data_IF_324545343066
#
_entry.id   IF_324545343066
#
_cell.length_a   1.000
_cell.length_b   1.000
_cell.length_c   1.000
_cell.angle_alpha   90.00
_cell.angle_beta   90.00
_cell.angle_gamma   90.00
#
_symmetry.space_group_name_H-M   'P 1'
#
loop_
_entity.id
_entity.type
_entity.pdbx_description
1 polymer ?
#
# COMPACT_ATOMS: atom_id res chain seq x y z
N UNK A 1 7.54 32.50 -37.11
CA UNK A 1 6.01 32.26 -36.60
C UNK A 1 5.66 30.62 -36.24
N UNK A 2 5.39 30.25 -38.00
CA UNK A 2 4.65 28.96 -37.97
C UNK A 2 5.58 28.22 -37.40
N UNK A 3 6.86 27.37 -37.73
CA UNK A 3 7.59 26.73 -37.08
C UNK A 3 7.83 26.64 -36.19
N UNK A 4 7.70 27.94 -35.42
CA UNK A 4 7.73 27.70 -33.89
C UNK A 4 6.48 26.78 -32.77
N UNK A 5 5.40 27.08 -33.79
CA UNK A 5 3.96 27.04 -33.08
C UNK A 5 4.10 25.15 -33.44
N UNK A 6 4.32 24.68 -34.58
CA UNK A 6 4.60 23.57 -34.86
C UNK A 6 5.69 22.55 -33.85
N UNK A 7 6.92 23.41 -33.40
CA UNK A 7 7.34 22.59 -32.37
C UNK A 7 7.21 22.45 -31.51
N UNK A 8 6.60 23.62 -30.66
CA UNK A 8 5.88 23.69 -29.24
C UNK A 8 4.37 22.42 -29.36
N UNK A 9 3.74 22.55 -30.38
CA UNK A 9 2.95 21.36 -30.51
C UNK A 9 3.33 20.18 -30.85
N UNK A 10 4.65 19.58 -31.36
CA UNK A 10 5.19 18.75 -31.16
C UNK A 10 6.05 18.17 -29.71
N UNK A 11 6.21 19.03 -29.01
CA UNK A 11 7.02 18.94 -27.79
C UNK A 11 5.87 18.70 -27.13
N UNK A 12 4.56 19.36 -26.87
CA UNK A 12 4.03 18.80 -26.11
C UNK A 12 2.76 17.40 -26.38
N UNK A 13 3.29 16.54 -27.07
CA UNK A 13 2.64 15.29 -27.58
C UNK A 13 4.03 14.40 -26.58
N UNK A 14 4.95 14.75 -26.27
CA UNK A 14 5.94 14.16 -25.22
C UNK A 14 5.72 13.34 -24.55
N UNK A 15 4.78 14.77 -23.43
CA UNK A 15 4.53 14.30 -22.19
C UNK A 15 3.32 13.50 -21.74
N UNK A 16 2.50 13.29 -22.94
CA UNK A 16 1.41 12.71 -22.54
C UNK A 16 1.56 10.88 -22.65
N UNK A 17 2.90 10.51 -22.91
CA UNK A 17 3.38 9.28 -22.50
C UNK A 17 4.32 8.95 -21.37
N UNK A 18 4.77 9.75 -20.61
CA UNK A 18 5.88 9.54 -19.45
C UNK A 18 5.30 8.39 -17.94
N UNK A 19 4.06 8.37 -18.61
CA UNK A 19 3.28 7.74 -16.84
C UNK A 19 3.49 6.25 -17.56
N UNK A 20 4.17 5.46 -16.10
CA UNK A 20 4.38 4.19 -15.97
C UNK A 20 3.42 3.16 -16.21
N UNK A 21 2.79 2.16 -17.16
CA UNK A 21 1.98 1.05 -16.67
C UNK A 21 1.65 0.72 -15.63
N UNK A 22 0.27 0.69 -15.17
CA UNK A 22 0.22 0.20 -13.83
C UNK A 22 0.26 -1.80 -14.03
N UNK A 23 0.71 -2.20 -13.20
CA UNK A 23 1.02 -3.63 -13.22
C UNK A 23 0.02 -4.18 -12.05
N UNK A 24 -1.02 -5.13 -12.78
CA UNK A 24 -2.34 -5.97 -11.95
C UNK A 24 -1.52 -7.20 -11.90
N UNK A 25 -1.74 -7.84 -10.54
CA UNK A 25 -2.10 -8.81 -9.95
C UNK A 25 -2.93 -10.03 -10.49
N UNK A 26 -4.45 -8.62 -10.50
CA UNK A 26 -5.77 -9.18 -11.55
C UNK A 26 -6.11 -8.61 -11.56
N UNK A 27 -6.85 -8.31 -13.04
CA UNK A 27 -7.55 -7.58 -13.73
C UNK A 27 -8.39 -8.09 -14.20
N UNK A 28 -10.12 -7.89 -14.07
CA UNK A 28 -11.05 -9.13 -14.75
C UNK A 28 -12.32 -8.17 -14.36
N UNK A 29 -12.82 -8.31 -15.07
CA UNK A 29 -14.13 -7.74 -15.63
C UNK A 29 -15.16 -8.39 -16.29
N UNK A 30 -16.34 -9.14 -15.72
CA UNK A 30 -16.72 -10.03 -16.01
C UNK A 30 -18.67 -9.32 -15.81
N UNK A 31 -19.69 -10.02 -16.33
CA UNK A 31 -21.07 -9.89 -15.94
C UNK A 31 -21.66 -9.60 -14.66
N UNK A 32 -20.39 -9.63 -13.33
CA UNK A 32 -20.90 -9.26 -12.30
C UNK A 32 -20.58 -8.46 -11.71
N UNK A 33 -19.08 -7.96 -11.94
CA UNK A 33 -18.44 -6.79 -11.74
C UNK A 33 -17.12 -6.45 -12.41
N UNK A 34 -16.46 -5.38 -12.43
CA UNK A 34 -15.08 -5.06 -12.07
C UNK A 34 -13.91 -4.81 -10.82
N UNK A 35 -12.73 -5.86 -11.06
CA UNK A 35 -11.99 -5.84 -10.09
C UNK A 35 -10.68 -5.93 -10.86
N UNK A 36 -9.74 -4.66 -10.15
CA UNK A 36 -8.32 -4.97 -10.20
C UNK A 36 -7.89 -4.63 -8.69
N UNK A 37 -6.71 -4.98 -8.71
CA UNK A 37 -5.62 -4.95 -7.71
C UNK A 37 -4.50 -5.11 -8.23
N UNK A 38 -2.96 -4.14 -7.79
CA UNK A 38 -1.75 -3.82 -8.43
C UNK A 38 -1.18 -5.22 -7.21
N UNK A 39 -0.16 -5.41 -7.73
CA UNK A 39 0.93 -5.93 -7.10
C UNK A 39 1.36 -5.53 -5.88
N UNK A 40 1.62 -6.73 -4.78
CA UNK A 40 1.99 -6.08 -3.26
C UNK A 40 3.69 -5.74 -3.91
N UNK A 41 3.65 -4.51 -2.53
CA UNK A 41 4.40 -3.59 -2.74
C UNK A 41 5.16 -3.33 -0.89
N UNK A 42 6.21 -3.44 -0.80
CA UNK A 42 6.59 -4.07 0.61
C UNK A 42 6.92 -2.23 1.13
N UNK A 43 6.32 -2.17 2.29
CA UNK A 43 6.66 -0.53 2.96
C UNK A 43 7.65 -0.49 3.80
N UNK A 44 7.60 -2.14 4.64
CA UNK A 44 8.07 -1.71 5.85
C UNK A 44 9.06 -3.12 6.16
N UNK A 45 10.26 -2.98 6.38
CA UNK A 45 10.78 -4.55 6.83
C UNK A 45 11.21 -4.42 8.41
N UNK A 46 10.98 -5.53 9.53
CA UNK A 46 11.85 -5.50 10.15
C UNK A 46 12.41 -6.61 10.67
N UNK A 47 14.25 -6.79 10.80
CA UNK A 47 14.00 -8.26 11.18
C UNK A 47 15.02 -7.90 12.20
N UNK A 48 14.85 -8.62 13.49
CA UNK A 48 15.44 -8.42 14.62
C UNK A 48 15.25 -9.36 15.58
N UNK A 49 16.11 -9.73 16.02
CA UNK A 49 16.74 -10.90 17.73
C UNK A 49 15.36 -12.22 16.90
N UNK A 50 15.80 -12.94 15.46
CA UNK A 50 14.86 -13.96 15.25
C UNK A 50 13.74 -13.93 14.58
N UNK A 51 13.46 -12.70 14.84
CA UNK A 51 11.89 -12.05 14.18
C UNK A 51 11.66 -11.33 13.25
N UNK A 52 11.05 -11.54 12.58
CA UNK A 52 10.59 -10.77 10.87
C UNK A 52 9.51 -10.39 10.67
N UNK A 53 9.25 -8.80 10.20
CA UNK A 53 8.03 -8.44 10.08
C UNK A 53 8.19 -7.65 9.35
N UNK A 54 6.99 -7.95 7.98
CA UNK A 54 6.79 -7.24 6.79
C UNK A 54 5.55 -6.17 6.90
N UNK A 55 5.51 -5.10 5.97
CA UNK A 55 4.43 -4.84 5.47
C UNK A 55 4.13 -4.13 4.34
N UNK A 56 2.80 -5.26 3.67
CA UNK A 56 2.98 -4.86 2.50
C UNK A 56 1.77 -4.28 2.39
N UNK A 57 1.39 -3.13 1.02
CA UNK A 57 0.39 -2.45 0.09
C UNK A 57 0.22 -2.88 -0.92
N UNK A 58 -0.74 -3.53 -1.13
CA UNK A 58 -1.84 -3.47 -2.43
C UNK A 58 -3.12 -2.74 -2.93
N UNK A 59 -2.90 -1.64 -4.18
CA UNK A 59 -4.68 -0.97 -4.84
C UNK A 59 -5.06 -2.03 -4.71
N UNK A 60 -6.67 -1.88 -4.94
CA UNK A 60 -7.51 -2.40 -5.29
C UNK A 60 -8.73 -1.99 -5.44
N UNK A 61 -9.17 -2.17 -6.90
CA UNK A 61 -10.38 -1.55 -7.53
C UNK A 61 -11.71 -2.10 -7.50
N UNK A 62 -12.81 -1.96 -6.56
CA UNK A 62 -14.27 -3.16 -7.00
C UNK A 62 -14.98 -2.43 -7.84
N UNK A 63 -15.60 -2.33 -8.88
CA UNK A 63 -16.95 -1.34 -9.26
C UNK A 63 -16.54 -0.40 -8.84
N UNK A 64 -15.47 0.29 -9.38
CA UNK A 64 -15.06 1.73 -8.85
C UNK A 64 -14.98 2.54 -7.53
N UNK A 65 -14.99 1.07 -6.56
CA UNK A 65 -14.59 1.48 -5.04
C UNK A 65 -13.10 1.80 -4.67
N UNK A 66 -12.20 2.52 -4.79
CA UNK A 66 -11.05 2.19 -4.55
C UNK A 66 -10.65 1.41 -2.98
N UNK A 67 -9.64 0.62 -2.58
CA UNK A 67 -9.14 -0.01 -1.29
C UNK A 67 -7.45 0.17 -1.28
N UNK A 68 -7.23 0.07 -0.20
CA UNK A 68 -5.94 -0.04 -0.18
C UNK A 68 -6.22 -1.23 1.13
N UNK A 69 -5.13 -2.56 0.18
CA UNK A 69 -5.09 -3.69 1.20
C UNK A 69 -4.13 -3.59 1.74
N UNK A 70 -3.46 -3.70 3.12
CA UNK A 70 -2.31 -3.63 3.99
C UNK A 70 -2.53 -5.13 4.44
N UNK A 71 -1.72 -5.54 4.21
CA UNK A 71 -1.10 -6.87 4.55
C UNK A 71 0.01 -6.99 5.47
N UNK A 72 0.49 -7.14 6.52
CA UNK A 72 1.01 -7.59 8.04
C UNK A 72 1.27 -9.24 7.82
N UNK A 73 2.79 -9.71 7.47
CA UNK A 73 3.20 -10.68 7.79
C UNK A 73 4.68 -10.73 9.07
N UNK A 74 4.28 -11.52 10.27
CA UNK A 74 5.47 -11.81 11.12
C UNK A 74 5.31 -12.66 11.12
N UNK A 75 6.86 -13.36 11.50
CA UNK A 75 7.36 -14.63 11.60
C UNK A 75 8.19 -14.43 12.52
N UNK A 76 8.40 -15.37 13.51
CA UNK A 76 8.96 -15.49 14.37
C UNK A 76 9.42 -17.65 15.12
N UNK A 77 10.05 -18.24 15.83
CA UNK A 77 9.81 -19.25 16.66
C UNK A 77 9.43 -18.59 18.17
N UNK A 78 8.96 -17.80 18.44
CA UNK A 78 8.06 -17.65 19.55
C UNK A 78 7.11 -17.02 19.30
N UNK A 79 6.31 -17.14 20.37
CA UNK A 79 4.75 -16.48 20.90
C UNK A 79 4.30 -15.13 19.41
N UNK A 80 3.73 -15.20 18.35
CA UNK A 80 2.83 -14.08 17.68
C UNK A 80 2.11 -13.43 18.47
N UNK A 81 1.56 -12.65 18.91
CA UNK A 81 0.59 -11.61 19.66
C UNK A 81 -0.41 -11.37 18.53
N UNK A 82 -1.71 -12.06 18.58
CA UNK A 82 -2.56 -11.29 17.47
C UNK A 82 -2.91 -10.00 17.24
N UNK A 83 -3.03 -9.07 16.13
CA UNK A 83 -3.33 -7.91 16.71
C UNK A 83 -4.55 -8.31 15.51
N UNK A 84 -6.17 -7.83 15.87
CA UNK A 84 -6.94 -7.86 14.78
C UNK A 84 -7.45 -6.93 13.75
N UNK A 85 -8.06 -6.84 12.97
CA UNK A 85 -8.32 -5.68 12.75
C UNK A 85 -10.13 -5.57 12.69
N UNK A 86 -10.67 -4.95 13.13
CA UNK A 86 -11.98 -4.40 12.69
C UNK A 86 -12.84 -3.33 12.60
N UNK A 87 -13.95 -2.88 12.81
CA UNK A 87 -14.64 -1.78 12.29
C UNK A 87 -14.10 -0.07 12.89
N UNK A 88 -13.33 -0.47 14.00
CA UNK A 88 -12.60 0.65 14.48
C UNK A 88 -11.13 1.04 14.23
N UNK A 89 -10.76 0.11 13.42
CA UNK A 89 -9.86 -0.21 12.95
C UNK A 89 -8.88 1.02 11.47
N UNK A 90 -7.70 1.82 11.59
CA UNK A 90 -8.14 2.63 11.13
C UNK A 90 -6.21 2.51 10.35
N UNK A 91 -6.10 3.21 9.13
CA UNK A 91 -4.30 3.53 8.68
C UNK A 91 -4.44 5.41 8.61
N UNK A 92 -3.49 5.51 9.41
CA UNK A 92 -2.96 7.64 9.23
C UNK A 92 -2.13 7.12 8.38
N UNK A 93 -1.87 8.05 7.20
CA UNK A 93 -0.75 8.21 6.71
C UNK A 93 -0.24 10.10 6.94
N UNK A 94 0.92 10.34 7.06
CA UNK A 94 1.36 11.32 7.34
C UNK A 94 2.36 11.96 6.64
N UNK A 95 1.38 12.79 5.68
CA UNK A 95 2.56 13.37 4.64
C UNK A 95 3.52 14.19 5.28
N UNK A 96 4.92 14.52 4.03
CA UNK A 96 5.44 15.02 4.44
C UNK A 96 5.31 16.97 4.29
N UNK A 97 4.11 17.14 3.74
CA UNK A 97 3.30 18.45 4.09
C UNK A 97 2.44 18.78 5.31
N UNK A 98 2.48 17.92 6.26
CA UNK A 98 2.19 17.78 7.68
C UNK A 98 0.68 17.36 7.47
N UNK A 99 -0.19 17.34 6.53
CA UNK A 99 -1.56 16.52 5.97
C UNK A 99 -1.07 15.10 7.07
N UNK A 100 -2.25 14.75 7.36
CA UNK A 100 -2.83 13.41 8.55
C UNK A 100 -3.91 13.51 7.04
N UNK A 101 -4.08 11.80 6.28
CA UNK A 101 -4.81 11.36 5.74
C UNK A 101 -5.24 9.93 6.32
N UNK A 102 -6.79 9.91 6.37
CA UNK A 102 -7.24 8.34 7.63
C UNK A 102 -7.89 7.44 6.15
N UNK A 103 -7.47 6.23 6.57
CA UNK A 103 -8.49 5.10 5.83
C UNK A 103 -9.23 4.44 6.89
N UNK A 104 -10.21 4.36 6.45
CA UNK A 104 -11.23 3.15 7.08
C UNK A 104 -11.15 2.20 6.89
N UNK A 105 -11.12 1.53 7.75
CA UNK A 105 -11.90 -0.66 7.85
C UNK A 105 -12.68 -0.77 7.14
N UNK A 106 -13.29 -1.72 6.60
CA UNK A 106 -14.21 -2.11 5.17
C UNK A 106 -15.04 -3.16 6.72
N UNK A 107 -15.17 -3.11 8.06
CA UNK A 107 -15.75 -3.52 8.96
C UNK A 107 -15.73 -5.14 9.00
N UNK A 108 -14.37 -5.45 8.00
CA UNK A 108 -14.65 -7.01 8.49
C UNK A 108 -13.83 -7.69 9.36
N UNK A 109 -13.85 -7.96 10.63
CA UNK A 109 -12.83 -8.62 11.62
C UNK A 109 -11.89 -9.61 10.76
N UNK A 110 -10.56 -9.34 11.49
CA UNK A 110 -9.94 -9.99 10.34
C UNK A 110 -8.20 -9.84 12.14
N UNK A 111 -8.54 -11.16 12.20
CA UNK A 111 -6.93 -11.53 13.24
C UNK A 111 -5.73 -12.01 12.73
N UNK A 112 -5.96 -12.43 11.60
CA UNK A 112 -4.97 -13.19 10.54
C UNK A 112 -4.88 -14.88 10.93
N UNK A 113 -3.85 -15.23 10.14
CA UNK A 113 -4.13 -16.49 10.12
C UNK A 113 -2.74 -16.91 10.02
N UNK A 114 -2.46 -18.15 10.96
CA UNK A 114 -1.18 -18.69 11.67
C UNK A 114 -0.91 -20.08 10.94
N UNK A 115 0.59 -19.79 10.18
CA UNK A 115 1.22 -20.82 9.38
C UNK A 115 2.46 -21.35 9.68
N UNK A 116 2.42 -22.41 9.99
CA UNK A 116 3.79 -23.18 10.54
C UNK A 116 4.41 -23.53 9.30
N UNK A 117 6.03 -22.98 9.22
CA UNK A 117 6.38 -23.74 7.95
C UNK A 117 7.08 -24.99 8.55
N UNK A 118 8.19 -25.54 7.52
CA UNK A 118 8.77 -27.10 7.53
C UNK A 118 9.97 -26.44 8.50
N UNK A 119 10.43 -25.58 8.69
CA UNK A 119 11.51 -24.54 9.63
C UNK A 119 11.19 -24.66 10.89
N UNK A 120 10.09 -24.75 11.08
CA UNK A 120 9.41 -24.55 12.64
C UNK A 120 9.31 -23.55 13.18
N UNK A 121 8.96 -22.35 12.08
CA UNK A 121 8.88 -21.06 12.27
C UNK A 121 6.94 -20.78 11.95
N UNK A 122 6.68 -19.73 13.09
CA UNK A 122 5.51 -19.59 13.04
C UNK A 122 5.06 -18.41 12.22
N UNK A 123 4.53 -17.80 11.47
CA UNK A 123 4.02 -17.23 9.89
C UNK A 123 2.51 -16.65 10.20
N UNK A 124 2.28 -15.33 10.78
CA UNK A 124 1.24 -15.12 10.83
C UNK A 124 0.41 -13.76 9.81
N UNK A 125 -0.24 -14.21 9.33
CA UNK A 125 -0.24 -12.99 7.68
C UNK A 125 -2.15 -12.82 8.13
N UNK A 126 -1.41 -11.23 8.66
CA UNK A 126 -3.10 -10.59 8.71
C UNK A 126 -3.42 -9.12 7.55
N UNK A 127 -4.26 -9.48 6.85
CA UNK A 127 -4.64 -8.90 5.87
C UNK A 127 -5.76 -7.80 6.14
N UNK A 128 -5.57 -6.60 6.13
CA UNK A 128 -6.97 -5.11 6.35
C UNK A 128 -7.01 -4.92 4.91
N UNK A 129 -8.52 -4.10 4.82
CA UNK A 129 -8.95 -3.48 3.51
C UNK A 129 -9.26 -2.26 3.77
N UNK A 130 -8.87 -1.08 3.71
CA UNK A 130 -9.10 0.48 4.06
C UNK A 130 -9.51 1.30 2.95
N UNK A 131 -10.68 2.08 2.94
CA UNK A 131 -11.23 2.91 2.40
C UNK A 131 -10.31 4.09 2.22
N UNK A 132 -10.51 4.55 1.24
CA UNK A 132 -10.41 6.03 1.11
C UNK A 132 -11.56 7.05 1.54
N UNK A 133 -11.63 8.09 2.09
CA UNK A 133 -12.54 8.65 2.07
C UNK A 133 -12.08 10.09 0.60
N UNK A 134 -13.46 10.35 0.11
CA UNK A 134 -13.22 10.84 -1.22
C UNK A 134 -12.51 11.95 -1.56
N UNK A 135 -11.81 12.96 -0.47
CA UNK A 135 -10.98 13.80 -0.50
C UNK A 135 -9.50 13.50 -0.10
N UNK A 136 -9.40 12.78 0.24
CA UNK A 136 -7.87 12.16 0.66
C UNK A 136 -7.15 12.14 -0.72
N UNK A 137 -8.08 11.55 -2.05
CA UNK A 137 -7.15 10.86 -3.08
C UNK A 137 -5.96 12.36 -3.49
N UNK A 138 -6.23 13.11 -3.84
CA UNK A 138 -5.95 14.45 -4.25
C UNK A 138 -3.89 15.07 -3.26
N UNK A 139 -4.40 14.16 -2.31
CA UNK A 139 -3.12 14.86 -1.17
C UNK A 139 -2.03 13.86 -1.75
N UNK A 140 -2.47 12.65 -1.72
CA UNK A 140 -2.12 11.45 -1.57
C UNK A 140 -0.77 11.29 -2.93
N UNK A 141 -1.60 12.24 -4.24
CA UNK A 141 -0.68 12.17 -5.50
C UNK A 141 0.27 13.20 -5.50
N UNK A 142 0.59 14.01 -4.29
CA UNK A 142 0.90 15.55 -4.43
C UNK A 142 2.46 15.35 -3.43
N UNK A 143 1.85 14.69 -2.45
CA UNK A 143 3.33 14.65 -1.29
C UNK A 143 3.39 13.28 -0.79
N UNK A 144 4.76 12.89 -0.36
CA UNK A 144 5.50 11.91 0.05
C UNK A 144 4.00 11.66 1.49
N UNK A 145 4.57 10.00 1.82
CA UNK A 145 4.11 9.59 3.22
C UNK A 145 5.03 9.48 4.05
N UNK A 146 5.65 10.03 4.99
CA UNK A 146 6.77 10.08 5.91
C UNK A 146 6.12 8.93 7.07
N UNK A 147 5.05 8.63 7.89
CA UNK A 147 4.30 8.34 8.76
C UNK A 147 3.68 7.04 8.27
N UNK A 148 3.38 6.04 8.96
CA UNK A 148 2.62 5.05 8.64
C UNK A 148 1.92 4.53 9.61
N UNK A 149 0.66 4.95 10.27
CA UNK A 149 0.49 5.02 11.81
C UNK A 149 -0.78 3.57 11.65
N UNK A 150 -0.87 2.40 12.37
CA UNK A 150 -1.87 1.28 12.01
C UNK A 150 -2.82 1.29 13.42
N UNK A 151 -3.75 1.83 13.16
CA UNK A 151 -4.22 1.45 14.33
C UNK A 151 -5.47 -0.12 14.17
N UNK A 152 -5.17 -0.69 15.19
CA UNK A 152 -5.79 -2.02 15.47
C UNK A 152 -7.12 -1.83 16.45
N UNK A 153 -7.52 -3.52 16.87
CA UNK A 153 -8.39 -3.53 17.40
C UNK A 153 -7.58 -2.92 18.71
N UNK A 154 -6.78 -3.27 19.39
CA UNK A 154 -6.12 -3.47 20.86
C UNK A 154 -4.81 -2.68 20.93
N UNK A 155 -4.43 -2.16 19.73
CA UNK A 155 -2.83 -1.86 19.88
C UNK A 155 -2.53 -0.37 18.51
N UNK A 156 -1.78 -0.14 18.62
CA UNK A 156 -1.33 1.25 17.56
C UNK A 156 -0.11 0.90 17.41
N UNK A 157 0.43 0.53 16.03
CA UNK A 157 1.90 0.88 15.66
C UNK A 157 1.95 1.59 14.68
N UNK A 158 3.61 2.51 14.64
CA UNK A 158 4.25 3.22 13.84
C UNK A 158 4.45 2.65 13.10
N UNK A 159 5.03 3.56 11.71
CA UNK A 159 5.99 2.77 10.94
C UNK A 159 6.48 4.22 10.28
N UNK A 160 7.93 4.64 10.25
CA UNK A 160 8.74 5.35 9.75
C UNK A 160 9.16 5.03 7.97
N UNK A 161 7.85 5.79 7.45
CA UNK A 161 7.93 5.30 5.98
C UNK A 161 9.46 5.86 5.27
N UNK A 162 10.55 5.04 5.00
CA UNK A 162 12.13 5.27 4.40
C UNK A 162 11.96 6.00 2.84
N UNK A 163 12.73 6.46 2.18
CA UNK A 163 12.60 7.10 1.33
C UNK A 163 13.06 5.68 0.22
N UNK A 164 13.89 5.02 0.75
CA UNK A 164 14.51 3.70 0.01
C UNK A 164 14.90 3.25 1.15
N UNK A 165 14.23 1.63 0.68
CA UNK A 165 14.01 0.49 1.34
C UNK A 165 14.97 -0.66 1.01
N UNK A 166 16.02 -1.40 0.81
CA UNK A 166 16.66 -2.30 0.47
C UNK A 166 16.07 -3.82 1.17
N UNK A 167 15.29 -4.38 0.21
CA UNK A 167 15.01 -5.31 0.93
C UNK A 167 15.83 -6.69 1.41
N UNK A 168 15.99 -7.12 2.73
CA UNK A 168 16.36 -8.43 2.86
C UNK A 168 15.70 -9.70 2.25
N UNK A 169 14.75 -9.62 2.04
CA UNK A 169 14.14 -10.92 1.55
C UNK A 169 14.36 -11.26 0.04
N UNK A 170 14.80 -10.05 -0.30
CA UNK A 170 14.54 -10.45 -2.48
C UNK A 170 15.43 -9.80 -2.96
N UNK A 171 16.61 -8.47 -2.06
CA UNK A 171 17.37 -7.43 -2.31
C UNK A 171 17.13 -6.78 -3.07
N UNK A 172 15.60 -6.19 -3.62
CA UNK A 172 15.12 -4.89 -4.39
C UNK A 172 15.19 -4.06 -3.72
N UNK A 173 15.44 -2.70 -4.32
CA UNK A 173 14.90 -1.69 -3.99
C UNK A 173 13.54 -0.96 -4.18
N UNK A 174 12.83 -0.73 -2.84
CA UNK A 174 11.46 -0.06 -2.89
C UNK A 174 11.59 1.52 -2.45
N UNK A 175 10.75 2.47 -2.90
CA UNK A 175 11.07 3.77 -2.03
C UNK A 175 8.77 3.49 -1.88
N UNK A 176 9.17 3.34 -0.61
CA UNK A 176 7.99 3.37 0.14
C UNK A 176 6.88 4.73 0.13
N UNK A 177 7.94 5.55 0.73
CA UNK A 177 7.15 7.35 0.40
C UNK A 177 6.44 7.74 -0.60
N UNK A 178 6.74 7.63 -1.88
CA UNK A 178 5.92 7.95 -2.82
C UNK A 178 5.37 6.55 -3.86
N UNK A 179 5.16 5.63 -3.06
CA UNK A 179 4.16 4.26 -3.58
C UNK A 179 2.71 5.21 -3.73
N UNK A 180 2.03 5.97 -2.90
CA UNK A 180 1.01 6.54 -3.58
C UNK A 180 1.30 7.50 -4.52
N UNK A 181 1.84 8.43 -4.74
CA UNK A 181 2.00 8.97 -5.99
C UNK A 181 2.35 8.19 -6.80
N UNK A 182 3.52 7.34 -7.42
CA UNK A 182 3.52 6.52 -8.00
C UNK A 182 2.32 5.68 -8.56
N UNK A 183 1.54 4.89 -8.07
CA UNK A 183 0.58 3.90 -7.98
C UNK A 183 -0.58 4.43 -7.84
N UNK A 184 -1.28 5.68 -7.14
CA UNK A 184 -2.27 5.94 -6.97
C UNK A 184 -3.41 5.98 -8.11
N UNK A 185 -3.04 6.34 -8.73
CA UNK A 185 -3.56 6.32 -10.40
C UNK A 185 -4.09 5.12 -11.14
N UNK A 186 -3.85 4.14 -10.48
CA UNK A 186 -3.95 2.65 -11.17
C UNK A 186 -5.80 2.37 -10.34
N UNK A 187 -6.38 2.68 -9.39
CA UNK A 187 -7.37 2.77 -9.09
C UNK A 187 -8.57 3.90 -8.82
N UNK A 188 -7.97 4.74 -9.71
CA UNK A 188 -8.47 5.74 -9.95
C UNK A 188 -9.93 5.60 -11.03
#
# INVERSE_FOLDING_TARGET
MKQLITLTFFLLTFTAFAQKPCEYSANVSDSIGTYKITNEYLVSEKNFGGTSSYVFLSLAQTDGLPTLNLQVIQKSKDFIKANCFDKNSKVFLQLENGKIITLIHVNQENCGTLIRDDKGFDNRVNTGYFMFLKDNFEELKKSPVSIMRIKYLTDVEDYIVRPDLTSELNGKVYHPNTYFIDNIRCVE
#
